data_IF_693671930860
#
_entry.id   IF_693671930860
#
_cell.length_a   1.000
_cell.length_b   1.000
_cell.length_c   1.000
_cell.angle_alpha   90.00
_cell.angle_beta   90.00
_cell.angle_gamma   90.00
#
_symmetry.space_group_name_H-M   'P 1'
#
loop_
_entity.id
_entity.type
_entity.pdbx_description
1 polymer ?
#
# COMPACT_ATOMS: atom_id res chain seq x y z
N UNK A 1 14.65 6.96 19.28
CA UNK A 1 14.05 5.90 18.20
C UNK A 1 15.59 5.17 17.24
N UNK A 2 16.12 4.05 17.51
CA UNK A 2 17.72 4.12 17.07
C UNK A 2 17.77 3.87 15.46
N UNK A 3 16.32 3.78 14.60
CA UNK A 3 16.50 3.97 12.85
C UNK A 3 16.17 5.78 12.51
N UNK A 4 15.73 6.41 13.30
CA UNK A 4 15.77 8.03 13.53
C UNK A 4 17.03 8.63 14.20
N UNK A 5 17.44 7.74 15.15
CA UNK A 5 18.89 8.39 15.14
C UNK A 5 19.90 8.13 14.01
N UNK A 6 19.50 7.19 13.61
CA UNK A 6 20.44 6.49 12.67
C UNK A 6 20.49 7.10 10.95
N UNK A 7 19.27 7.85 10.77
CA UNK A 7 19.22 8.62 9.47
C UNK A 7 18.39 7.80 8.88
N UNK A 8 17.61 6.60 9.24
CA UNK A 8 16.42 6.35 8.27
C UNK A 8 15.28 7.34 7.66
N UNK A 9 14.96 7.83 6.42
CA UNK A 9 13.50 8.35 6.02
C UNK A 9 12.34 8.06 6.25
N UNK A 10 12.65 6.41 5.76
CA UNK A 10 11.05 5.62 6.06
C UNK A 10 11.28 4.75 6.80
N UNK A 11 10.38 4.57 7.71
CA UNK A 11 10.62 3.39 8.66
C UNK A 11 8.99 2.21 8.10
N UNK A 12 9.09 1.35 7.48
CA UNK A 12 7.60 0.56 7.85
C UNK A 12 7.51 0.22 9.06
N UNK A 13 6.74 0.54 9.55
CA UNK A 13 5.99 0.00 11.01
C UNK A 13 5.24 -1.35 10.84
N UNK A 14 4.67 -2.10 10.04
CA UNK A 14 3.96 -2.95 10.10
C UNK A 14 2.47 -2.59 9.28
N UNK A 15 1.26 -3.39 9.52
CA UNK A 15 0.41 -3.48 8.92
C UNK A 15 -0.78 -3.49 9.27
N UNK A 16 -1.56 -1.95 9.80
CA UNK A 16 -2.33 -1.31 10.96
C UNK A 16 -3.68 -2.41 11.23
N UNK A 17 -4.02 -3.09 9.49
CA UNK A 17 -4.96 -4.15 9.38
C UNK A 17 -4.65 -5.58 10.02
N UNK A 18 -3.58 -5.61 10.04
CA UNK A 18 -3.66 -7.02 9.77
C UNK A 18 -3.58 -8.14 11.53
N UNK A 19 -3.20 -7.04 12.44
CA UNK A 19 -3.30 -7.66 13.77
C UNK A 19 -3.11 -6.74 14.93
N UNK A 20 -4.07 -6.73 16.37
CA UNK A 20 -4.21 -5.92 17.26
C UNK A 20 -3.01 -5.65 17.62
N UNK A 21 -1.50 -6.44 17.69
CA UNK A 21 -0.44 -5.27 17.87
C UNK A 21 0.18 -4.35 17.07
N UNK A 22 0.00 -4.59 15.69
CA UNK A 22 0.04 -3.40 14.55
C UNK A 22 -0.83 -2.65 14.88
N UNK A 23 -1.70 -2.40 15.26
CA UNK A 23 -2.66 -1.39 15.48
C UNK A 23 -2.45 -0.95 16.74
N UNK A 24 -1.41 -1.21 17.62
CA UNK A 24 -1.05 -0.72 18.88
C UNK A 24 -0.04 -0.38 18.49
N UNK A 25 1.19 -0.77 17.80
CA UNK A 25 2.27 0.23 17.69
C UNK A 25 1.81 0.53 16.79
N UNK A 26 1.15 1.29 15.60
CA UNK A 26 0.63 2.64 15.44
C UNK A 26 0.02 3.55 16.22
N UNK A 27 -0.92 3.48 17.12
CA UNK A 27 -0.98 4.27 18.05
C UNK A 27 0.25 4.50 18.92
N UNK A 28 1.05 3.55 19.11
CA UNK A 28 2.02 4.13 20.21
C UNK A 28 3.14 5.13 19.04
N UNK A 29 3.59 4.52 17.92
CA UNK A 29 4.77 5.40 17.60
C UNK A 29 4.17 6.62 17.07
N UNK A 30 2.84 7.11 17.02
CA UNK A 30 2.16 8.00 16.61
C UNK A 30 2.66 9.55 18.26
N UNK A 31 2.93 8.58 19.07
CA UNK A 31 3.20 9.45 20.43
C UNK A 31 4.73 10.27 19.88
N UNK A 32 5.30 9.43 19.48
CA UNK A 32 7.22 9.99 19.39
C UNK A 32 7.19 10.66 18.41
N UNK A 33 8.10 11.87 18.40
CA UNK A 33 8.50 13.33 17.82
C UNK A 33 9.83 12.37 17.60
N UNK A 34 9.63 11.90 15.89
CA UNK A 34 10.95 11.59 15.54
C UNK A 34 11.19 13.48 14.56
N UNK A 35 12.68 13.01 14.28
CA UNK A 35 13.54 14.25 14.02
C UNK A 35 13.46 14.65 12.63
N UNK A 36 13.27 13.06 11.71
CA UNK A 36 13.35 12.97 10.41
C UNK A 36 12.79 12.23 9.65
N UNK A 37 12.33 10.99 10.40
CA UNK A 37 11.75 9.77 10.06
C UNK A 37 10.62 9.94 9.82
N UNK A 38 9.73 9.02 8.75
CA UNK A 38 8.38 8.93 8.70
C UNK A 38 8.27 7.20 8.99
N UNK A 39 7.49 7.12 9.61
CA UNK A 39 6.23 5.60 9.61
C UNK A 39 5.76 5.41 8.38
N UNK A 40 5.75 4.83 7.90
CA UNK A 40 5.27 3.60 7.00
C UNK A 40 4.14 3.11 7.33
N UNK A 41 3.15 3.15 7.00
CA UNK A 41 1.73 1.65 7.16
C UNK A 41 2.14 1.35 5.86
N UNK A 42 2.81 -0.54 5.87
CA UNK A 42 1.79 -1.31 5.03
C UNK A 42 0.86 -1.84 4.69
N UNK A 43 0.01 -1.71 3.70
CA UNK A 43 -1.46 -2.34 3.18
C UNK A 43 -1.44 -2.91 1.66
N UNK A 44 -2.55 -3.94 1.40
CA UNK A 44 -2.58 -3.64 -0.05
C UNK A 44 -3.77 -2.82 -0.62
N UNK A 45 -3.71 -3.33 -1.81
CA UNK A 45 -4.87 -2.66 -2.85
C UNK A 45 -6.46 -2.84 -2.11
N UNK A 46 -7.22 -2.05 -2.27
CA UNK A 46 -8.60 -2.42 -2.01
C UNK A 46 -9.38 -3.79 -2.52
N UNK A 47 -9.94 -4.48 -1.62
CA UNK A 47 -10.37 -5.77 -1.86
C UNK A 47 -11.15 -5.50 -3.35
N UNK A 48 -11.73 -6.84 -4.20
CA UNK A 48 -12.40 -6.69 -5.57
C UNK A 48 -13.56 -6.32 -5.41
N UNK A 49 -14.33 -6.84 -4.45
CA UNK A 49 -15.25 -6.51 -4.21
C UNK A 49 -16.27 -5.69 -3.23
N UNK A 50 -15.16 -4.73 -2.87
CA UNK A 50 -15.57 -3.55 -1.91
C UNK A 50 -14.94 -2.22 -2.24
N UNK A 51 -16.31 -1.31 -2.02
CA UNK A 51 -15.78 -0.05 -2.46
C UNK A 51 -14.16 0.45 -1.43
N UNK A 52 -13.36 1.46 -2.21
CA UNK A 52 -12.28 1.92 -1.58
C UNK A 52 -12.65 2.40 -0.34
N UNK A 53 -13.48 3.75 -0.03
CA UNK A 53 -14.18 3.81 1.42
C UNK A 53 -14.23 2.46 2.48
N UNK A 54 -14.87 1.60 1.96
CA UNK A 54 -15.18 0.57 2.87
C UNK A 54 -14.08 -0.19 3.26
N UNK A 55 -12.80 -0.03 2.53
CA UNK A 55 -11.90 -2.06 2.84
C UNK A 55 -11.52 -1.44 3.97
N UNK A 56 -11.62 -2.50 4.68
CA UNK A 56 -10.64 -2.18 6.41
C UNK A 56 -9.41 -1.91 6.26
N UNK A 57 -8.14 -2.19 5.65
CA UNK A 57 -6.97 -2.20 5.09
C UNK A 57 -7.11 -0.67 4.63
N UNK A 58 -7.76 0.08 3.93
CA UNK A 58 -8.00 1.26 3.52
C UNK A 58 -7.82 2.09 4.83
N UNK A 59 -9.23 1.91 5.23
CA UNK A 59 -9.98 2.67 6.57
C UNK A 59 -8.37 2.70 7.86
N UNK A 60 -7.94 1.50 7.90
CA UNK A 60 -7.02 1.30 9.16
C UNK A 60 -5.62 2.16 8.94
N UNK A 61 -4.88 2.22 7.68
CA UNK A 61 -4.20 2.91 7.47
C UNK A 61 -4.87 4.83 8.08
N UNK A 62 -5.51 5.02 7.08
CA UNK A 62 -6.19 6.34 7.36
C UNK A 62 -6.65 6.65 8.83
N UNK A 63 -6.59 5.43 9.61
CA UNK A 63 -6.49 5.79 11.42
C UNK A 63 -5.48 5.90 11.82
N UNK A 64 -4.34 5.17 11.28
CA UNK A 64 -2.77 5.09 11.64
C UNK A 64 -2.55 6.72 12.02
N UNK A 65 -2.66 7.49 11.57
CA UNK A 65 -2.19 9.05 11.31
C UNK A 65 -0.82 9.01 10.62
N UNK A 66 -0.49 7.86 10.06
CA UNK A 66 0.87 8.08 9.12
C UNK A 66 0.83 9.13 8.23
N UNK A 67 2.09 9.51 7.49
CA UNK A 67 2.05 10.64 6.67
C UNK A 67 1.82 9.89 5.03
N UNK A 68 2.75 8.54 4.98
CA UNK A 68 2.77 7.86 3.94
C UNK A 68 2.73 5.59 4.45
N UNK A 69 2.35 5.54 3.46
CA UNK A 69 1.49 4.26 3.19
C UNK A 69 2.41 3.54 1.69
N UNK A 70 3.03 2.24 2.04
CA UNK A 70 3.52 1.24 1.21
C UNK A 70 2.52 -0.04 0.58
N UNK A 71 1.80 0.82 -0.66
CA UNK A 71 0.79 -0.19 -0.89
C UNK A 71 1.12 -1.35 -2.21
N UNK A 72 1.48 -2.19 -1.63
CA UNK A 72 0.93 -3.57 -2.34
C UNK A 72 0.07 -3.49 -3.57
N UNK A 73 0.70 -4.17 -4.86
CA UNK A 73 -0.16 -4.38 -5.46
C UNK A 73 -0.15 -5.51 -6.81
N UNK A 74 -0.58 -6.64 -7.16
CA UNK A 74 0.08 -6.88 -8.16
C UNK A 74 0.16 -7.10 -9.51
N UNK A 75 1.12 -6.82 -10.32
CA UNK A 75 1.97 -6.66 -11.62
C UNK A 75 1.90 -8.11 -12.76
N UNK A 76 1.46 -9.14 -12.09
CA UNK A 76 1.71 -10.17 -12.68
C UNK A 76 0.24 -10.78 -12.87
N UNK A 77 -0.36 -11.13 -14.55
CA UNK A 77 -1.21 -11.33 -14.94
C UNK A 77 -1.78 -13.29 -13.95
N UNK A 78 -0.67 -13.63 -13.88
CA UNK A 78 -0.49 -15.54 -13.48
C UNK A 78 -1.34 -15.08 -11.45
N UNK A 79 -0.38 -13.97 -11.07
CA UNK A 79 -1.07 -14.16 -9.77
C UNK A 79 -2.89 -13.16 -9.58
N UNK A 80 -2.94 -12.02 -10.73
CA UNK A 80 -4.27 -11.54 -10.68
C UNK A 80 -5.41 -12.28 -10.89
N UNK A 81 -5.13 -13.72 -11.84
CA UNK A 81 -6.33 -14.59 -12.38
C UNK A 81 -6.45 -15.83 -11.15
N UNK A 82 -5.21 -16.45 -10.75
CA UNK A 82 -5.45 -17.70 -9.90
C UNK A 82 -5.41 -17.35 -8.76
N UNK A 83 -4.53 -16.19 -7.87
CA UNK A 83 -4.52 -15.75 -6.68
C UNK A 83 -5.71 -15.02 -6.16
N UNK A 84 -5.42 -13.64 -6.35
CA UNK A 84 -6.95 -13.09 -6.19
C UNK A 84 -7.92 -12.77 -6.85
N UNK A 85 -8.01 -13.96 -8.06
CA UNK A 85 -8.97 -14.73 -8.89
C UNK A 85 -10.17 -13.19 -9.51
N UNK A 86 -9.24 -12.41 -9.97
CA UNK A 86 -9.91 -10.88 -10.57
C UNK A 86 -9.67 -10.99 -11.61
N UNK A 87 -10.14 -9.98 -12.31
CA UNK A 87 -9.39 -9.86 -13.78
C UNK A 87 -8.38 -8.59 -13.76
N UNK A 88 -7.92 -8.41 -14.91
CA UNK A 88 -6.77 -7.61 -15.15
C UNK A 88 -6.89 -5.91 -15.03
N UNK A 89 -8.72 -5.87 -15.58
CA UNK A 89 -9.26 -4.64 -15.67
C UNK A 89 -9.68 -3.93 -14.15
N UNK A 90 -10.18 -5.25 -13.40
CA UNK A 90 -10.61 -5.26 -11.96
C UNK A 90 -9.29 -4.70 -10.87
N UNK A 91 -8.25 -5.39 -11.02
CA UNK A 91 -6.87 -5.10 -10.82
C UNK A 91 -6.30 -3.75 -10.82
N UNK A 92 -6.43 -2.90 -12.16
CA UNK A 92 -5.88 -2.05 -12.40
C UNK A 92 -7.05 -0.98 -11.75
N UNK A 93 -8.37 -1.27 -11.08
CA UNK A 93 -9.21 0.07 -10.81
C UNK A 93 -8.97 -0.56 -9.25
N UNK A 94 -8.84 -1.93 -8.83
CA UNK A 94 -8.29 -1.90 -7.57
C UNK A 94 -7.10 -0.96 -6.98
N UNK A 95 -5.94 -1.00 -8.00
CA UNK A 95 -4.72 -0.04 -7.27
C UNK A 95 -5.04 1.27 -8.08
N UNK A 96 -5.47 1.86 -8.74
CA UNK A 96 -5.71 3.33 -9.07
C UNK A 96 -6.80 3.68 -7.87
N UNK A 97 -7.55 3.14 -7.94
CA UNK A 97 -8.70 3.59 -6.33
C UNK A 97 -7.94 3.80 -5.32
N UNK A 98 -7.36 2.76 -4.45
CA UNK A 98 -7.28 2.58 -3.32
C UNK A 98 -5.87 3.78 -3.37
N UNK A 99 -4.90 3.77 -4.31
CA UNK A 99 -3.91 4.93 -4.43
C UNK A 99 -4.28 6.59 -4.44
N UNK A 100 -5.11 6.63 -5.33
CA UNK A 100 -5.99 7.87 -5.77
C UNK A 100 -6.57 8.36 -3.91
N UNK A 101 -7.49 7.38 -3.46
CA UNK A 101 -8.07 7.68 -2.39
C UNK A 101 -7.33 7.94 -1.06
N UNK A 102 -6.07 7.24 -1.09
CA UNK A 102 -5.19 7.81 0.11
C UNK A 102 -4.53 9.00 0.00
N UNK A 103 -4.23 8.86 -1.39
CA UNK A 103 -3.72 10.71 -1.92
C UNK A 103 -4.37 11.49 -2.00
N UNK A 104 -5.34 11.69 -1.71
CA UNK A 104 -6.53 12.21 -1.87
C UNK A 104 -6.71 12.89 -0.34
N UNK A 105 -6.94 11.85 0.68
CA UNK A 105 -7.19 11.88 1.91
C UNK A 105 -5.38 12.26 2.58
N UNK A 106 -4.30 12.73 1.36
CA UNK A 106 -3.07 13.38 2.10
C UNK A 106 -1.80 12.36 2.41
N UNK A 107 -2.40 11.23 1.89
CA UNK A 107 -1.08 9.84 2.03
C UNK A 107 -0.66 10.11 0.93
N UNK A 108 0.99 10.01 1.66
CA UNK A 108 2.11 9.89 0.00
C UNK A 108 2.09 8.26 0.28
N UNK A 109 1.84 7.65 -1.28
CA UNK A 109 1.77 6.25 -0.99
C UNK A 109 3.19 6.41 -2.48
N UNK A 110 4.22 5.27 -1.58
CA UNK A 110 4.95 4.32 -2.60
C UNK A 110 4.23 2.89 -2.57
N UNK A 111 3.92 2.63 -3.77
CA UNK A 111 3.33 1.89 -4.69
C UNK A 111 4.49 0.72 -4.85
N UNK A 112 4.12 -1.02 -4.49
CA UNK A 112 4.79 -1.57 -4.38
C UNK A 112 4.38 -2.81 -5.40
N UNK A 113 5.08 -2.76 -6.20
CA UNK A 113 3.94 -3.52 -7.79
C UNK A 113 4.72 -5.00 -7.53
N UNK A 114 4.26 -5.74 -6.77
CA UNK A 114 4.21 -7.53 -6.13
C UNK A 114 4.28 -8.33 -7.67
N UNK A 115 5.56 -9.12 -7.46
CA UNK A 115 6.44 -9.92 -9.22
C UNK A 115 6.04 -9.18 -9.93
N UNK A 116 6.68 -7.71 -9.69
CA UNK A 116 6.85 -6.95 -11.30
C UNK A 116 7.94 -7.61 -12.45
N UNK A 117 9.20 -7.80 -11.92
CA UNK A 117 10.04 -8.19 -12.50
C UNK A 117 9.58 -9.57 -13.11
N UNK A 118 8.91 -10.78 -13.16
CA UNK A 118 8.49 -11.96 -13.74
C UNK A 118 7.08 -11.72 -14.62
N UNK A 119 6.33 -10.32 -14.26
CA UNK A 119 5.10 -9.62 -14.52
C UNK A 119 5.59 -9.43 -15.74
N UNK A 120 6.57 -8.16 -15.47
CA UNK A 120 6.53 -7.72 -16.82
C UNK A 120 7.80 -8.67 -17.85
N UNK A 121 8.37 -9.39 -17.59
CA UNK A 121 9.07 -10.89 -18.19
C UNK A 121 8.17 -11.10 -19.54
N UNK A 122 7.03 -11.42 -18.66
CA UNK A 122 5.92 -12.19 -19.46
C UNK A 122 4.97 -11.62 -20.33
N UNK A 123 4.57 -10.37 -19.53
CA UNK A 123 3.83 -9.34 -20.06
C UNK A 123 4.01 -7.93 -20.19
N UNK A 124 5.03 -6.85 -20.41
CA UNK A 124 5.78 -6.12 -20.49
C UNK A 124 4.15 -4.71 -19.92
N UNK A 125 3.54 -4.87 -20.99
CA UNK A 125 2.40 -3.65 -21.27
C UNK A 125 1.59 -3.83 -19.89
N UNK A 126 1.12 -4.78 -19.55
CA UNK A 126 0.39 -4.94 -17.99
C UNK A 126 0.90 -4.73 -17.23
N UNK A 127 2.14 -4.87 -16.67
CA UNK A 127 2.80 -4.81 -15.78
C UNK A 127 2.96 -3.34 -15.48
N UNK A 128 3.57 -2.87 -16.69
CA UNK A 128 3.48 -1.37 -17.20
C UNK A 128 2.07 -0.38 -17.17
N UNK A 129 1.13 -1.18 -17.02
CA UNK A 129 -0.34 -0.85 -17.01
C UNK A 129 -0.64 -0.28 -15.36
N UNK A 130 -0.07 -1.58 -14.62
CA UNK A 130 -0.48 -1.64 -13.33
C UNK A 130 0.30 -0.19 -12.24
N UNK A 131 1.62 0.14 -12.93
CA UNK A 131 2.51 1.09 -12.37
C UNK A 131 2.02 2.31 -12.88
N UNK A 132 1.26 2.39 -14.28
CA UNK A 132 0.76 3.51 -14.66
C UNK A 132 -0.92 3.90 -13.67
N UNK A 133 -0.86 2.56 -13.25
CA UNK A 133 -2.19 2.80 -12.56
C UNK A 133 -2.02 3.81 -11.13
N UNK A 134 -1.13 3.08 -10.22
CA UNK A 134 -0.58 4.06 -9.64
C UNK A 134 -0.27 5.35 -9.61
N UNK A 135 -0.02 5.69 -10.84
CA UNK A 135 0.46 7.23 -10.97
C UNK A 135 -0.85 8.38 -10.93
N UNK A 136 -0.69 8.52 -9.42
CA UNK A 136 -2.25 9.40 -9.56
C UNK A 136 -1.70 10.76 -8.05
#
# INVERSE_FOLDING_TARGET
MKLDEFGVHFIEGGWPASNPKDLEYFRLVGEYRLSHAKVVAFTSTRRKDLRVEEDPGVREVLRSGVDVAAVVGSASKFHVEKVLRTSLETNLDMVKDTVGYLADHGIKVVFDAEHFFDGYKSSPDYAMSVVKAAEK
#
